data_IF_145297935991
#
_entry.id   IF_145297935991
#
_cell.length_a   1.000
_cell.length_b   1.000
_cell.length_c   1.000
_cell.angle_alpha   90.00
_cell.angle_beta   90.00
_cell.angle_gamma   90.00
#
_symmetry.space_group_name_H-M   'P 1'
#
loop_
_entity.id
_entity.type
_entity.pdbx_description
1 polymer ?
#
# COMPACT_ATOMS: atom_id res chain seq x y z
N UNK A 1 -24.82 19.31 -8.05
CA UNK A 1 -23.70 20.12 -7.21
C UNK A 1 -24.01 21.36 -7.26
N UNK A 2 -24.23 22.26 -6.83
CA UNK A 2 -24.52 24.02 -7.60
C UNK A 2 -22.79 23.99 -8.62
N UNK A 3 -23.21 25.41 -8.75
CA UNK A 3 -22.12 25.82 -10.14
C UNK A 3 -20.82 25.92 -9.20
N UNK A 4 -19.78 25.18 -9.52
CA UNK A 4 -18.80 25.11 -8.45
C UNK A 4 -17.51 26.84 -8.70
N UNK A 5 -17.04 27.46 -7.82
CA UNK A 5 -16.55 28.55 -8.47
C UNK A 5 -15.30 28.05 -9.33
N UNK A 6 -14.18 29.63 -9.55
CA UNK A 6 -12.90 29.13 -10.01
C UNK A 6 -11.76 28.29 -9.64
N UNK A 7 -11.73 28.51 -8.17
CA UNK A 7 -10.92 28.20 -6.58
C UNK A 7 -11.52 26.46 -6.84
N UNK A 8 -12.76 26.21 -6.44
CA UNK A 8 -12.82 25.03 -6.25
C UNK A 8 -13.16 24.27 -6.94
N UNK A 9 -12.58 24.04 -8.41
CA UNK A 9 -12.23 23.50 -9.92
C UNK A 9 -10.83 23.09 -9.53
N UNK A 10 -10.05 24.18 -8.85
CA UNK A 10 -8.90 23.68 -9.10
C UNK A 10 -8.07 23.19 -8.00
N UNK A 11 -8.82 23.36 -6.97
CA UNK A 11 -8.43 22.31 -5.47
C UNK A 11 -9.23 21.03 -6.09
N UNK A 12 -10.02 20.56 -6.39
CA UNK A 12 -10.89 19.00 -7.09
C UNK A 12 -9.85 18.94 -7.92
N UNK A 13 -9.74 19.64 -8.98
CA UNK A 13 -8.51 18.90 -10.05
C UNK A 13 -7.19 18.69 -9.18
N UNK A 14 -6.62 19.45 -8.74
CA UNK A 14 -5.54 19.05 -7.94
C UNK A 14 -5.52 17.65 -6.95
N UNK A 15 -6.31 17.53 -6.39
CA UNK A 15 -7.28 16.17 -5.52
C UNK A 15 -6.81 15.04 -6.88
N UNK A 16 -6.99 15.33 -7.82
CA UNK A 16 -6.97 13.98 -8.77
C UNK A 16 -5.63 14.39 -9.21
N UNK A 17 -5.04 15.18 -9.68
CA UNK A 17 -3.69 15.38 -10.07
C UNK A 17 -2.27 15.03 -9.02
N UNK A 18 -2.68 15.35 -7.98
CA UNK A 18 -1.71 14.59 -7.04
C UNK A 18 -1.32 13.16 -7.50
N UNK A 19 -2.27 12.50 -8.34
CA UNK A 19 -2.20 11.05 -8.59
C UNK A 19 -0.69 10.72 -8.86
N UNK A 20 0.24 11.82 -8.97
CA UNK A 20 1.58 11.75 -9.85
C UNK A 20 2.89 11.99 -8.80
N UNK A 21 1.94 12.22 -7.58
CA UNK A 21 2.59 11.93 -6.52
C UNK A 21 2.82 10.39 -5.71
N UNK A 22 2.67 9.61 -6.57
CA UNK A 22 2.06 8.03 -6.03
C UNK A 22 2.51 7.88 -5.28
N UNK A 23 3.66 7.78 -5.11
CA UNK A 23 4.64 7.03 -3.98
C UNK A 23 3.90 7.33 -2.93
N UNK A 24 4.13 8.82 -1.99
CA UNK A 24 3.18 9.60 -0.82
C UNK A 24 1.66 8.98 -0.53
N UNK A 25 1.46 8.10 -1.67
CA UNK A 25 -0.17 7.65 -1.19
C UNK A 25 -1.48 8.72 -1.65
N UNK A 26 -2.49 8.80 -1.28
CA UNK A 26 -3.33 10.08 -1.41
C UNK A 26 -3.25 11.28 -0.44
N UNK A 27 -1.72 11.64 -0.27
CA UNK A 27 -1.44 12.73 0.63
C UNK A 27 -1.93 14.23 0.20
N UNK A 28 -1.95 14.13 -1.29
CA UNK A 28 -2.41 15.33 -1.79
C UNK A 28 -4.00 15.30 -1.60
N UNK A 29 -5.31 14.68 -1.70
CA UNK A 29 -6.31 14.88 -1.37
C UNK A 29 -6.71 14.53 -0.07
N UNK A 30 -6.07 14.18 0.80
CA UNK A 30 -6.22 14.12 2.21
C UNK A 30 -5.86 15.58 2.51
N UNK A 31 -4.60 16.24 2.26
CA UNK A 31 -4.31 17.56 3.14
C UNK A 31 -5.82 18.45 2.02
N UNK A 32 -5.80 18.33 1.13
CA UNK A 32 -7.31 19.07 0.19
C UNK A 32 -8.13 18.97 0.85
N UNK A 33 -8.53 17.71 1.33
CA UNK A 33 -9.52 17.30 2.12
C UNK A 33 -10.24 18.22 3.58
N UNK A 34 -8.64 17.73 4.35
CA UNK A 34 -8.59 18.51 5.48
C UNK A 34 -9.13 20.13 5.44
N UNK A 35 -8.30 20.99 4.63
CA UNK A 35 -8.83 22.40 4.56
C UNK A 35 -10.10 22.78 4.28
N UNK A 36 -10.59 21.47 3.36
CA UNK A 36 -12.04 22.08 2.26
C UNK A 36 -12.86 21.42 3.09
N UNK A 37 -13.08 20.62 3.75
CA UNK A 37 -14.11 19.81 4.34
C UNK A 37 -15.39 20.56 4.51
N UNK A 38 -14.69 21.61 5.64
CA UNK A 38 -15.81 22.91 5.77
C UNK A 38 -16.47 24.11 5.19
N UNK A 39 -15.41 23.77 3.84
CA UNK A 39 -15.96 24.87 3.20
C UNK A 39 -16.42 24.91 1.57
N UNK A 40 -16.25 23.72 1.31
CA UNK A 40 -16.51 22.95 -0.08
C UNK A 40 -17.36 21.88 -0.08
N UNK A 41 -18.78 21.84 -0.20
CA UNK A 41 -19.00 19.70 -0.78
C UNK A 41 -18.74 19.64 -1.71
N UNK A 42 -18.63 20.56 -2.93
CA UNK A 42 -17.64 19.98 -4.17
C UNK A 42 -16.26 19.77 -4.20
N UNK A 43 -15.50 20.23 -3.74
CA UNK A 43 -14.40 20.28 -3.32
C UNK A 43 -14.23 18.35 -2.38
N UNK A 44 -14.81 18.78 -1.57
CA UNK A 44 -15.01 17.07 -0.37
C UNK A 44 -15.17 16.32 -1.07
N UNK A 45 -16.24 16.31 -1.82
CA UNK A 45 -16.85 14.87 -2.66
C UNK A 45 -15.49 14.50 -3.25
N UNK A 46 -14.99 15.75 -4.36
CA UNK A 46 -13.41 15.21 -5.24
C UNK A 46 -12.10 14.91 -4.70
N UNK A 47 -11.75 15.29 -3.83
CA UNK A 47 -10.67 15.06 -2.78
C UNK A 47 -11.02 13.73 -2.23
N UNK A 48 -12.20 12.80 -1.26
CA UNK A 48 -12.56 11.96 -0.59
C UNK A 48 -12.74 10.61 -1.98
N UNK A 49 -12.55 11.13 -3.29
CA UNK A 49 -13.03 10.59 -4.28
C UNK A 49 -11.72 9.72 -4.66
N UNK A 50 -10.85 11.08 -5.09
CA UNK A 50 -9.42 11.04 -5.58
C UNK A 50 -8.61 9.92 -4.50
N UNK A 51 -9.02 10.69 -3.11
CA UNK A 51 -8.05 9.71 -1.78
C UNK A 51 -8.32 7.88 -2.12
N UNK A 52 -9.77 8.46 -2.32
CA UNK A 52 -10.07 6.31 -2.85
C UNK A 52 -9.74 5.81 -3.46
N UNK A 53 -9.67 6.26 -4.58
CA UNK A 53 -9.01 5.75 -6.15
C UNK A 53 -7.24 5.54 -5.92
N UNK A 54 -6.78 6.35 -5.36
CA UNK A 54 -5.07 6.49 -5.07
C UNK A 54 -4.86 5.59 -3.98
N UNK A 55 -5.56 5.30 -2.67
CA UNK A 55 -5.71 4.10 -2.30
C UNK A 55 -5.73 3.14 -2.50
N UNK A 56 -7.03 2.20 -3.18
CA UNK A 56 -7.46 1.18 -3.25
C UNK A 56 -6.99 0.62 -4.89
N UNK A 57 -6.55 1.96 -5.56
CA UNK A 57 -6.37 1.31 -6.82
C UNK A 57 -4.45 0.32 -6.80
N UNK A 58 -3.84 0.77 -5.93
CA UNK A 58 -2.75 0.20 -5.22
C UNK A 58 -3.00 -1.55 -4.87
N UNK A 59 -4.08 -1.56 -4.10
CA UNK A 59 -4.45 -2.93 -3.46
C UNK A 59 -4.93 -3.76 -4.85
N UNK A 60 -5.92 -3.49 -5.81
CA UNK A 60 -5.95 -3.85 -6.75
C UNK A 60 -5.19 -4.03 -8.12
N UNK A 61 -3.75 -3.25 -8.00
CA UNK A 61 -2.87 -3.51 -8.69
C UNK A 61 -1.99 -4.58 -8.31
N UNK A 62 -2.23 -4.75 -6.85
CA UNK A 62 -1.01 -5.94 -5.91
C UNK A 62 -1.86 -6.98 -6.68
N UNK A 63 -2.92 -7.53 -6.14
CA UNK A 63 -4.12 -8.26 -6.49
C UNK A 63 -4.11 -8.95 -7.89
N UNK A 64 -3.64 -7.92 -8.64
CA UNK A 64 -3.40 -7.86 -10.41
C UNK A 64 -2.02 -8.60 -10.42
N UNK A 65 -1.18 -8.02 -10.26
CA UNK A 65 0.05 -8.55 -10.18
C UNK A 65 0.25 -9.71 -9.95
N UNK A 66 -0.14 -10.00 -8.82
CA UNK A 66 0.11 -11.28 -7.76
C UNK A 66 -0.77 -12.87 -8.84
N UNK A 67 -1.85 -12.09 -9.24
CA UNK A 67 -3.12 -13.50 -10.39
C UNK A 67 -2.47 -13.39 -11.50
N UNK A 68 -1.37 -12.31 -12.21
CA UNK A 68 -0.76 -11.87 -13.47
C UNK A 68 0.16 -13.15 -13.50
N UNK A 69 1.68 -13.24 -11.92
CA UNK A 69 2.50 -13.55 -12.01
C UNK A 69 2.38 -14.88 -11.85
N UNK A 70 0.63 -15.46 -11.03
CA UNK A 70 0.71 -16.72 -11.29
C UNK A 70 0.23 -17.55 -12.51
N UNK A 71 -0.47 -17.07 -13.56
CA UNK A 71 -1.20 -17.49 -14.34
C UNK A 71 0.37 -17.37 -15.50
N UNK A 72 1.15 -16.21 -15.33
CA UNK A 72 2.53 -15.90 -16.10
C UNK A 72 3.55 -17.57 -15.44
N UNK A 73 3.44 -17.31 -14.56
CA UNK A 73 4.52 -18.47 -13.92
C UNK A 73 3.92 -20.61 -14.27
N UNK A 74 2.91 -20.32 -14.09
CA UNK A 74 2.20 -21.53 -15.21
C UNK A 74 2.41 -21.72 -16.16
N UNK A 75 2.40 -20.40 -16.87
CA UNK A 75 2.16 -20.43 -18.76
C UNK A 75 4.00 -20.71 -18.95
N UNK A 76 4.69 -20.51 -18.43
CA UNK A 76 6.72 -20.59 -18.46
C UNK A 76 6.25 -21.59 -18.20
N UNK A 77 5.92 -22.77 -17.12
CA UNK A 77 6.78 -23.81 -17.19
C UNK A 77 5.30 -24.72 -18.13
N UNK A 78 4.57 -24.43 -18.60
CA UNK A 78 4.07 -25.53 -19.19
C UNK A 78 4.92 -25.16 -20.81
N UNK A 79 5.19 -23.78 -21.41
CA UNK A 79 6.05 -23.62 -22.76
C UNK A 79 7.76 -24.57 -22.30
N UNK A 80 8.13 -24.18 -21.14
CA UNK A 80 9.41 -24.98 -20.68
C UNK A 80 9.43 -26.61 -21.02
N UNK A 81 8.18 -27.40 -20.24
CA UNK A 81 7.81 -28.45 -20.33
C UNK A 81 7.29 -28.60 -21.83
N UNK A 82 6.87 -27.83 -22.52
CA UNK A 82 6.24 -28.23 -23.99
C UNK A 82 7.36 -28.19 -25.12
N UNK A 83 8.55 -27.61 -24.56
CA UNK A 83 10.04 -27.42 -25.49
C UNK A 83 11.00 -27.84 -24.71
N UNK A 84 10.89 -28.76 -23.95
CA UNK A 84 12.77 -29.36 -23.03
C UNK A 84 12.95 -30.19 -23.82
N UNK A 85 12.72 -30.89 -25.19
CA UNK A 85 13.36 -31.56 -26.13
C UNK A 85 14.29 -30.71 -26.97
N UNK A 86 13.62 -29.39 -27.49
CA UNK A 86 14.50 -28.41 -28.26
C UNK A 86 15.37 -27.46 -27.43
N UNK A 87 15.77 -28.24 -25.85
CA UNK A 87 16.31 -26.94 -25.34
C UNK A 87 17.72 -26.71 -25.41
N UNK A 88 17.96 -27.07 -26.06
CA UNK A 88 20.19 -26.39 -26.59
C UNK A 88 19.57 -25.72 -27.89
N UNK A 89 18.66 -24.82 -27.91
CA UNK A 89 19.01 -23.82 -29.16
C UNK A 89 17.58 -22.76 -28.83
N UNK A 90 16.84 -22.85 -27.99
CA UNK A 90 15.66 -21.92 -27.71
C UNK A 90 15.84 -21.77 -25.90
N UNK A 91 16.32 -22.28 -25.47
CA UNK A 91 16.48 -21.84 -23.48
C UNK A 91 16.77 -20.16 -23.48
N UNK A 92 18.03 -19.54 -24.17
CA UNK A 92 18.10 -18.20 -24.05
C UNK A 92 17.22 -17.37 -24.78
N UNK A 93 16.01 -17.84 -25.58
CA UNK A 93 15.29 -16.74 -26.00
C UNK A 93 13.93 -16.76 -25.11
N UNK A 94 13.25 -17.75 -24.42
CA UNK A 94 12.05 -17.81 -23.59
C UNK A 94 12.26 -16.50 -22.66
N UNK A 95 13.11 -16.41 -21.36
CA UNK A 95 12.97 -14.57 -21.21
C UNK A 95 13.20 -13.70 -21.85
N UNK A 96 13.52 -13.11 -22.85
CA UNK A 96 13.24 -12.09 -23.55
C UNK A 96 11.87 -11.84 -24.55
N UNK A 97 11.40 -12.62 -24.25
CA UNK A 97 9.92 -12.59 -25.41
C UNK A 97 8.57 -12.72 -24.17
N UNK A 98 9.45 -13.16 -23.15
CA UNK A 98 8.32 -12.81 -22.06
C UNK A 98 8.19 -11.72 -21.36
N UNK A 99 9.80 -11.02 -21.40
CA UNK A 99 9.91 -10.15 -20.27
C UNK A 99 8.67 -8.96 -20.93
N UNK A 100 8.90 -8.78 -22.30
CA UNK A 100 8.02 -6.78 -22.50
C UNK A 100 6.87 -7.47 -22.42
N UNK A 101 6.33 -8.81 -22.25
CA UNK A 101 4.65 -8.61 -21.84
C UNK A 101 4.55 -8.55 -20.46
N UNK A 102 5.53 -8.64 -19.35
CA UNK A 102 5.64 -8.71 -18.10
C UNK A 102 5.86 -6.77 -17.92
N UNK A 103 6.55 -6.12 -18.71
CA UNK A 103 6.61 -5.07 -18.55
C UNK A 103 5.54 -4.12 -18.94
N UNK A 104 4.59 -4.74 -19.81
CA UNK A 104 3.38 -3.81 -20.69
C UNK A 104 2.56 -3.87 -19.60
N UNK A 105 2.07 -5.04 -19.24
CA UNK A 105 1.11 -5.49 -17.48
C UNK A 105 1.34 -4.21 -16.58
N UNK A 106 3.14 -4.28 -15.81
CA UNK A 106 3.67 -3.24 -15.08
C UNK A 106 3.40 -1.89 -15.72
N UNK A 107 3.80 -1.36 -16.69
CA UNK A 107 3.80 -0.63 -17.53
C UNK A 107 2.51 0.23 -17.64
N UNK A 108 1.73 -0.39 -18.17
CA UNK A 108 0.01 -0.34 -19.07
C UNK A 108 -0.32 -0.10 -17.71
N UNK A 109 -0.79 -0.85 -16.41
CA UNK A 109 -1.53 -0.64 -15.55
C UNK A 109 -1.73 0.39 -14.90
N UNK A 110 -0.07 1.08 -14.83
CA UNK A 110 0.35 2.01 -14.06
C UNK A 110 -0.11 3.68 -15.34
N UNK A 111 0.21 3.24 -16.44
CA UNK A 111 -0.41 4.01 -17.53
C UNK A 111 -1.93 4.65 -17.52
N UNK A 112 -2.70 3.09 -16.87
CA UNK A 112 -4.31 3.06 -16.17
C UNK A 112 -4.96 3.87 -15.08
N UNK A 113 -3.91 3.62 -13.98
CA UNK A 113 -3.73 4.67 -12.82
C UNK A 113 -3.84 5.93 -13.22
N UNK A 114 -2.65 6.50 -13.68
CA UNK A 114 -2.13 7.83 -13.72
C UNK A 114 -3.14 8.44 -15.15
N UNK A 115 -3.57 7.49 -15.63
CA UNK A 115 -4.97 8.55 -16.72
C UNK A 115 -6.28 8.65 -16.18
N UNK A 116 -6.54 7.86 -15.52
CA UNK A 116 -7.84 7.90 -14.23
C UNK A 116 -7.33 9.43 -13.54
N UNK A 117 -6.60 9.66 -12.74
CA UNK A 117 -6.34 10.68 -12.13
C UNK A 117 -6.16 12.03 -12.97
N UNK A 118 -5.23 12.15 -14.33
CA UNK A 118 -5.61 13.49 -15.11
C UNK A 118 -6.82 13.77 -15.61
N UNK A 119 -7.42 12.13 -16.04
CA UNK A 119 -8.93 12.68 -16.95
C UNK A 119 -9.43 13.27 -15.71
N UNK A 120 -9.72 12.74 -14.17
CA UNK A 120 -10.13 13.29 -12.76
C UNK A 120 -9.61 15.24 -13.15
N UNK A 121 -8.75 15.40 -12.67
CA UNK A 121 -8.50 16.50 -12.81
C UNK A 121 -8.81 17.54 -14.23
N UNK A 122 -8.82 16.69 -15.46
CA UNK A 122 -9.26 17.62 -16.67
C UNK A 122 -10.94 17.76 -16.76
N UNK A 123 -11.45 16.38 -15.91
CA UNK A 123 -12.77 17.15 -16.00
C UNK A 123 -13.41 18.68 -14.99
N UNK A 124 -12.86 18.40 -13.69
CA UNK A 124 -12.96 19.52 -12.53
C UNK A 124 -12.86 20.55 -13.39
N UNK A 125 -11.47 21.09 -14.28
CA UNK A 125 -11.15 22.21 -14.89
C UNK A 125 -12.14 22.43 -15.64
N UNK A 126 -12.76 21.53 -16.51
CA UNK A 126 -13.93 21.76 -17.64
C UNK A 126 -14.97 22.00 -16.75
N UNK A 127 -15.36 22.27 -15.81
CA UNK A 127 -16.76 22.12 -15.60
C UNK A 127 -17.87 20.64 -15.55
N UNK A 128 -16.98 19.51 -15.52
CA UNK A 128 -17.85 18.12 -16.23
C UNK A 128 -17.82 17.41 -14.74
N UNK A 129 -18.82 16.87 -14.47
CA UNK A 129 -19.02 16.00 -13.93
C UNK A 129 -18.21 14.42 -13.89
N UNK A 130 -16.98 14.76 -12.93
CA UNK A 130 -16.40 13.44 -12.94
C UNK A 130 -16.95 12.85 -11.79
N UNK A 131 -16.61 11.10 -12.12
CA UNK A 131 -16.39 10.09 -11.30
C UNK A 131 -15.76 8.97 -11.60
N UNK A 132 -14.71 8.58 -10.57
CA UNK A 132 -14.43 7.10 -10.97
C UNK A 132 -15.31 5.89 -10.88
N UNK A 133 -15.75 5.31 -11.75
CA UNK A 133 -16.95 4.05 -12.10
C UNK A 133 -17.12 3.54 -10.57
N UNK A 134 -16.48 3.01 -9.70
CA UNK A 134 -16.78 2.47 -8.58
C UNK A 134 -16.87 3.42 -7.66
N UNK A 135 -15.46 3.61 -7.02
CA UNK A 135 -15.45 4.22 -6.09
C UNK A 135 -16.55 5.55 -6.01
N UNK A 136 -16.39 6.39 -7.21
CA UNK A 136 -17.25 7.60 -7.31
C UNK A 136 -18.75 7.44 -7.41
N UNK A 137 -18.96 6.10 -7.64
CA UNK A 137 -20.66 6.19 -7.98
C UNK A 137 -20.99 5.34 -6.62
N UNK A 138 -20.55 4.85 -5.43
CA UNK A 138 -20.39 4.19 -4.33
C UNK A 138 -20.32 5.59 -3.41
N UNK A 139 -19.52 6.73 -3.47
CA UNK A 139 -19.44 7.93 -2.60
C UNK A 139 -20.86 8.70 -2.98
N UNK A 140 -20.93 8.56 -3.70
CA UNK A 140 -22.14 9.71 -4.49
C UNK A 140 -23.46 9.48 -3.70
N UNK A 141 -23.48 7.81 -4.00
CA UNK A 141 -25.14 7.17 -3.26
C UNK A 141 -25.00 7.27 -1.61
N UNK A 142 -23.76 7.52 -1.16
CA UNK A 142 -23.48 7.51 0.34
C UNK A 142 -23.63 9.06 0.96
N UNK A 143 -23.10 9.28 0.07
CA UNK A 143 -22.59 11.37 0.52
C UNK A 143 -23.85 12.31 0.19
N UNK A 144 -24.19 11.81 -1.21
CA UNK A 144 -25.05 13.12 -1.76
C UNK A 144 -26.51 12.14 -1.79
N UNK A 145 -27.25 11.68 -1.75
CA UNK A 145 -28.24 11.23 -1.07
C UNK A 145 -29.20 12.20 -0.49
N UNK A 146 -30.22 12.51 -1.02
CA UNK A 146 -30.77 13.45 -0.80
C UNK A 146 -31.51 12.84 1.28
N UNK A 147 -31.56 12.23 1.48
CA UNK A 147 -32.07 11.78 2.63
C UNK A 147 -31.20 11.53 3.70
N UNK A 148 -29.78 11.77 3.02
CA UNK A 148 -28.53 11.63 3.75
C UNK A 148 -28.25 13.23 5.18
N UNK A 149 -28.75 13.05 6.10
CA UNK A 149 -28.28 14.00 7.36
C UNK A 149 -26.32 14.43 7.27
N UNK A 150 -26.55 16.02 7.00
CA UNK A 150 -24.83 16.78 7.34
C UNK A 150 -24.39 15.91 8.69
N UNK A 151 -24.95 15.37 9.43
CA UNK A 151 -24.66 14.17 10.72
C UNK A 151 -23.91 12.76 10.16
N UNK A 152 -25.16 12.28 9.62
CA UNK A 152 -24.75 10.89 8.88
C UNK A 152 -23.76 11.23 7.52
N UNK A 153 -23.57 12.38 7.07
CA UNK A 153 -22.32 12.87 6.07
C UNK A 153 -21.25 12.86 6.46
N UNK A 154 -20.46 13.57 7.45
CA UNK A 154 -19.74 13.64 8.65
C UNK A 154 -19.18 12.47 9.21
N UNK A 155 -20.58 11.69 9.97
CA UNK A 155 -19.82 10.38 9.81
C UNK A 155 -19.14 9.24 9.44
N UNK A 156 -20.09 9.17 8.26
CA UNK A 156 -19.57 8.52 7.22
C UNK A 156 -17.96 8.83 6.39
N UNK A 157 -17.95 10.02 6.59
CA UNK A 157 -16.75 11.13 5.87
C UNK A 157 -15.17 10.45 6.94
N UNK A 158 -15.86 10.42 7.69
CA UNK A 158 -14.99 9.87 8.97
C UNK A 158 -14.38 8.87 9.21
N UNK A 159 -15.53 8.15 8.55
CA UNK A 159 -15.25 6.45 8.57
C UNK A 159 -14.44 6.34 7.70
N UNK A 160 -14.53 6.94 6.33
CA UNK A 160 -13.93 6.47 5.22
C UNK A 160 -12.30 7.12 5.53
N UNK A 161 -12.25 8.33 5.88
CA UNK A 161 -10.72 8.72 6.27
C UNK A 161 -10.22 8.00 6.92
N UNK A 162 -11.13 7.77 8.25
CA UNK A 162 -9.84 6.79 9.10
C UNK A 162 -9.33 5.40 8.30
N UNK A 163 -10.27 4.71 7.52
CA UNK A 163 -10.23 3.08 7.08
C UNK A 163 -9.04 4.00 5.58
N UNK A 164 -9.21 5.04 5.06
CA UNK A 164 -8.17 5.40 4.08
C UNK A 164 -6.97 4.54 4.53
N UNK A 165 -6.42 5.27 5.95
CA UNK A 165 -5.19 5.47 6.78
C UNK A 165 -4.88 3.93 6.86
N UNK A 166 -5.48 3.30 6.97
CA UNK A 166 -5.42 1.75 7.27
C UNK A 166 -4.63 1.16 5.38
N UNK A 167 -5.89 1.37 4.75
CA UNK A 167 -5.35 1.22 2.94
C UNK A 167 -4.30 1.57 2.80
N UNK A 168 -3.48 2.48 3.54
CA UNK A 168 -2.35 2.57 2.56
C UNK A 168 -1.19 2.15 3.10
N UNK A 169 -0.98 1.43 4.12
CA UNK A 169 -0.47 0.23 4.56
C UNK A 169 0.56 -0.24 3.19
N UNK A 170 -0.57 -0.65 2.16
CA UNK A 170 0.55 -1.59 1.05
C UNK A 170 1.30 -0.54 0.50
N UNK A 171 1.54 0.71 0.68
CA UNK A 171 2.18 1.49 0.48
C UNK A 171 4.03 1.79 1.12
N UNK A 172 4.20 0.41 1.39
CA UNK A 172 4.89 0.29 2.55
C UNK A 172 5.54 1.24 3.27
N UNK A 173 6.70 1.96 3.03
CA UNK A 173 7.61 3.43 2.98
C UNK A 173 6.85 4.63 2.84
N UNK A 174 5.86 4.71 2.02
CA UNK A 174 5.48 5.97 1.67
C UNK A 174 3.72 6.35 2.03
N UNK A 175 3.15 5.13 2.82
CA UNK A 175 1.98 4.87 3.01
C UNK A 175 1.73 5.64 3.89
N UNK A 176 2.85 5.84 4.94
CA UNK A 176 2.88 6.39 6.20
C UNK A 176 2.51 8.21 6.03
N UNK A 177 2.96 8.47 5.16
CA UNK A 177 2.50 10.14 5.04
C UNK A 177 0.87 10.81 4.89
N UNK A 178 0.28 9.64 4.27
CA UNK A 178 -1.51 9.88 4.49
C UNK A 178 -1.60 9.99 5.68
N UNK A 179 -1.49 8.59 6.71
CA UNK A 179 -2.29 8.95 8.12
C UNK A 179 -1.24 9.60 8.69
N UNK A 180 0.04 10.15 8.57
CA UNK A 180 0.43 11.37 9.28
C UNK A 180 -0.11 12.72 9.57
N UNK A 181 0.29 13.06 7.69
CA UNK A 181 -0.68 13.94 7.35
C UNK A 181 -2.15 14.09 8.09
N UNK A 182 -3.11 13.32 8.48
CA UNK A 182 -4.78 13.21 8.79
C UNK A 182 -4.50 13.80 9.89
N UNK A 183 -3.63 13.18 10.99
CA UNK A 183 -3.11 13.31 12.54
C UNK A 183 -2.35 14.74 12.36
N UNK A 184 -1.69 14.96 11.65
CA UNK A 184 -1.49 16.29 11.97
C UNK A 184 -2.12 17.50 11.89
N UNK A 185 -2.81 17.50 10.83
CA UNK A 185 -4.06 18.45 10.55
C UNK A 185 -5.54 18.34 11.48
N UNK A 186 -6.05 17.20 11.52
CA UNK A 186 -7.05 16.60 11.98
C UNK A 186 -7.20 15.75 13.53
N UNK A 187 -6.08 16.34 14.21
CA UNK A 187 -6.40 15.53 15.52
C UNK A 187 -6.96 15.98 16.61
N UNK A 188 -7.25 17.56 16.32
CA UNK A 188 -7.93 18.04 16.91
C UNK A 188 -9.68 18.64 16.97
N UNK A 189 -9.91 18.23 15.53
CA UNK A 189 -11.13 18.15 15.02
C UNK A 189 -12.06 17.22 14.79
N UNK A 190 -11.02 16.06 15.03
CA UNK A 190 -11.52 14.28 15.11
C UNK A 190 -11.45 13.65 16.10
N UNK A 191 -11.81 12.92 17.33
CA UNK A 191 -10.95 11.94 18.11
C UNK A 191 -10.91 10.63 17.64
N UNK A 192 -11.90 10.61 16.45
CA UNK A 192 -11.71 9.33 15.79
C UNK A 192 -10.47 9.27 14.64
N UNK A 193 -10.52 10.10 13.77
CA UNK A 193 -9.35 10.78 12.92
C UNK A 193 -8.22 10.05 13.70
N UNK A 194 -7.70 11.28 14.94
CA UNK A 194 -6.35 11.16 15.82
C UNK A 194 -6.12 9.84 16.00
N UNK A 195 -7.38 9.13 16.63
CA UNK A 195 -7.23 7.47 17.33
C UNK A 195 -6.09 6.90 15.73
N UNK A 196 -7.20 6.58 14.96
CA UNK A 196 -7.12 5.56 14.02
C UNK A 196 -6.03 6.44 12.50
N UNK A 197 -5.70 7.05 12.48
CA UNK A 197 -4.42 7.64 12.04
C UNK A 197 -3.07 7.65 12.43
N UNK A 198 -3.40 8.19 13.66
CA UNK A 198 -2.15 7.46 15.06
C UNK A 198 -1.92 6.14 14.93
N UNK A 199 -2.79 5.18 14.83
CA UNK A 199 -2.60 3.77 14.89
C UNK A 199 -2.05 3.19 13.44
N UNK A 200 -2.24 3.76 12.36
CA UNK A 200 -2.12 3.25 11.36
C UNK A 200 -0.70 3.78 11.07
N UNK A 201 -0.26 5.13 11.44
CA UNK A 201 1.04 5.94 11.37
C UNK A 201 1.94 4.88 12.45
N UNK A 202 1.74 4.48 13.42
CA UNK A 202 2.70 3.42 14.07
C UNK A 202 2.43 2.24 14.01
N UNK A 203 1.72 1.64 13.35
CA UNK A 203 1.40 -0.16 12.77
C UNK A 203 2.81 0.09 11.52
N UNK A 204 2.88 1.01 10.72
CA UNK A 204 3.80 1.58 9.66
C UNK A 204 5.11 1.48 10.13
N UNK A 205 4.76 2.04 10.98
CA UNK A 205 6.85 2.40 11.64
C UNK A 205 7.41 1.33 12.34
N UNK A 206 6.65 0.45 12.55
CA UNK A 206 6.57 -0.83 13.52
C UNK A 206 7.10 -1.78 12.32
N UNK A 207 6.80 -1.70 11.29
CA UNK A 207 6.75 -2.68 10.14
C UNK A 207 7.80 -2.64 9.84
N UNK A 208 7.85 -0.84 9.15
CA UNK A 208 9.47 -0.77 8.55
C UNK A 208 10.75 -0.84 9.63
N UNK A 209 10.06 -0.62 10.72
CA UNK A 209 11.85 -0.63 11.24
C UNK A 209 11.58 -2.48 11.56
N UNK A 210 11.10 -2.96 11.33
CA UNK A 210 11.32 -5.03 11.63
C UNK A 210 12.00 -5.08 10.23
N UNK A 211 10.87 -4.38 9.05
CA UNK A 211 12.08 -4.60 8.02
C UNK A 211 13.42 -4.75 7.56
N UNK A 212 13.45 -3.15 7.63
CA UNK A 212 14.75 -2.81 8.23
C UNK A 212 16.17 -3.73 8.66
N UNK A 213 16.10 -3.76 10.21
CA UNK A 213 16.39 -5.34 10.87
C UNK A 213 16.51 -6.33 10.58
N UNK A 214 15.34 -7.20 10.11
CA UNK A 214 15.32 -8.61 9.12
C UNK A 214 16.00 -8.17 7.75
N UNK A 215 16.06 -7.14 6.79
CA UNK A 215 17.25 -6.79 6.18
C UNK A 215 18.61 -6.46 5.96
N UNK A 216 19.08 -5.94 7.91
CA UNK A 216 20.15 -5.81 7.68
C UNK A 216 21.07 -7.26 7.69
N UNK A 217 20.07 -8.26 9.15
CA UNK A 217 20.57 -9.33 9.56
C UNK A 217 20.69 -10.61 8.31
N UNK A 218 19.88 -10.48 7.14
CA UNK A 218 19.85 -10.85 6.34
C UNK A 218 21.05 -10.78 5.43
N UNK A 219 21.19 -9.38 5.18
CA UNK A 219 22.41 -8.84 4.47
C UNK A 219 23.90 -9.07 5.62
N UNK A 220 23.88 -8.93 6.38
CA UNK A 220 24.77 -9.12 7.76
C UNK A 220 25.40 -11.04 7.12
N UNK A 221 24.56 -11.73 7.20
CA UNK A 221 24.57 -13.24 6.86
C UNK A 221 24.41 -13.44 5.61
N UNK A 222 24.13 -12.87 5.21
CA UNK A 222 24.29 -13.28 3.12
C UNK A 222 26.22 -12.82 3.38
N UNK A 223 26.47 -11.35 3.62
CA UNK A 223 27.86 -11.42 3.44
C UNK A 223 28.98 -12.25 4.05
N UNK A 224 28.37 -12.69 5.13
CA UNK A 224 29.41 -13.67 6.30
C UNK A 224 29.44 -15.41 5.23
N UNK A 225 28.18 -15.48 4.50
CA UNK A 225 27.99 -16.92 3.63
C UNK A 225 29.10 -16.56 2.44
N UNK A 226 29.15 -15.19 1.92
CA UNK A 226 30.20 -15.05 0.99
C UNK A 226 31.16 -15.48 1.40
N UNK A 227 31.73 -14.75 2.89
CA UNK A 227 33.02 -14.96 2.86
C UNK A 227 33.82 -15.97 3.25
N UNK A 228 32.50 -16.97 3.54
CA UNK A 228 32.98 -18.31 4.06
C UNK A 228 33.09 -19.14 2.68
N UNK A 229 32.49 -18.62 1.75
CA UNK A 229 32.87 -19.43 0.40
C UNK A 229 33.78 -18.95 -0.20
N UNK A 230 34.34 -17.41 -0.18
CA UNK A 230 35.78 -17.39 -0.17
C UNK A 230 36.37 -17.78 -0.17
N UNK A 231 36.63 -18.50 1.37
CA UNK A 231 37.83 -18.52 2.03
C UNK A 231 37.52 -20.61 1.78
N UNK A 232 36.88 -20.79 1.58
CA UNK A 232 36.43 -22.77 1.51
C UNK A 232 37.12 -22.76 -0.04
N UNK A 233 36.81 -21.70 -0.92
CA UNK A 233 36.86 -21.76 -2.67
C UNK A 233 38.36 -21.83 -2.73
N UNK A 234 39.31 -21.01 -2.04
CA UNK A 234 40.63 -20.38 -1.85
C UNK A 234 41.29 -21.45 -1.03
N UNK A 235 41.09 -22.23 -0.34
CA UNK A 235 41.24 -23.23 0.40
C UNK A 235 41.33 -24.61 -0.32
N UNK A 236 40.81 -24.60 -1.26
CA UNK A 236 40.57 -25.93 -2.08
C UNK A 236 42.32 -25.96 -2.80
N UNK A 237 42.80 -27.26 -2.49
CA UNK A 237 43.84 -27.47 -2.97
C UNK A 237 43.81 -27.84 -4.58
N UNK A 238 44.86 -27.69 -5.37
CA UNK A 238 44.84 -27.56 -6.58
C UNK A 238 44.88 -29.82 -6.95
N UNK A 239 45.36 -30.25 -5.52
CA UNK A 239 45.06 -32.08 -5.82
C UNK A 239 44.10 -32.45 -5.86
N UNK A 240 42.45 -32.08 -5.21
CA UNK A 240 41.11 -32.28 -5.44
C UNK A 240 40.57 -32.28 -6.63
N UNK A 241 41.07 -32.37 -8.23
CA UNK A 241 40.68 -32.47 -9.40
C UNK A 241 39.34 -31.44 -9.48
N UNK A 242 39.22 -30.29 -9.36
CA UNK A 242 38.23 -29.25 -8.80
C UNK A 242 36.88 -29.50 -7.82
N UNK A 243 37.08 -30.69 -6.78
CA UNK A 243 35.77 -31.19 -5.51
C UNK A 243 35.74 -30.07 -4.69
N UNK A 244 34.55 -29.61 -4.44
CA UNK A 244 34.39 -28.30 -3.47
C UNK A 244 34.64 -29.51 -1.91
N UNK A 245 35.20 -28.84 -0.95
CA UNK A 245 35.67 -29.24 -0.17
C UNK A 245 34.18 -29.75 0.63
N UNK A 246 34.06 -31.01 1.45
CA UNK A 246 32.53 -31.57 1.97
C UNK A 246 31.92 -30.61 3.08
N UNK A 247 32.83 -29.81 3.85
CA UNK A 247 32.53 -28.85 4.93
C UNK A 247 32.04 -27.91 4.15
N UNK A 248 32.04 -27.61 3.19
CA UNK A 248 32.11 -25.88 2.49
C UNK A 248 30.58 -26.17 1.93
N UNK A 249 30.09 -27.68 1.20
CA UNK A 249 28.57 -28.21 1.20
C UNK A 249 27.72 -28.59 2.12
N UNK A 250 28.17 -28.54 3.19
CA UNK A 250 27.63 -28.38 4.43
C UNK A 250 26.84 -27.32 4.92
N UNK A 251 28.23 -26.64 4.92
CA UNK A 251 27.97 -24.88 5.16
C UNK A 251 26.91 -24.14 4.39
N UNK A 252 26.79 -24.92 3.13
CA UNK A 252 26.11 -24.44 1.95
C UNK A 252 24.62 -24.47 1.92
N UNK A 253 24.21 -25.67 2.23
CA UNK A 253 23.06 -26.42 2.85
C UNK A 253 22.83 -25.57 3.51
N UNK A 254 22.96 -25.52 4.94
CA UNK A 254 22.86 -25.51 5.94
C UNK A 254 22.43 -23.99 5.63
N UNK A 255 22.96 -22.77 5.06
CA UNK A 255 22.93 -21.10 4.64
C UNK A 255 21.26 -21.79 3.86
N UNK A 256 21.45 -22.15 2.81
CA UNK A 256 20.17 -22.49 1.71
C UNK A 256 19.15 -22.81 2.64
N UNK A 257 19.33 -23.04 3.51
CA UNK A 257 18.11 -23.73 4.65
C UNK A 257 17.63 -22.20 5.63
N UNK A 258 18.28 -22.22 5.99
CA UNK A 258 18.24 -20.24 6.88
C UNK A 258 17.63 -19.57 5.63
N UNK A 259 17.85 -19.28 4.47
CA UNK A 259 16.96 -18.11 3.52
C UNK A 259 16.13 -18.62 3.66
N UNK A 260 15.85 -20.32 3.33
CA UNK A 260 15.09 -20.56 2.55
C UNK A 260 13.19 -20.60 4.01
N UNK A 261 13.85 -20.75 5.05
CA UNK A 261 13.12 -20.74 6.33
C UNK A 261 12.85 -19.33 6.33
N UNK A 262 13.59 -18.22 6.10
CA UNK A 262 13.41 -16.92 6.20
C UNK A 262 12.32 -16.51 5.04
N UNK A 263 12.50 -16.68 4.16
CA UNK A 263 11.49 -17.09 2.66
C UNK A 263 10.03 -17.34 3.33
N UNK A 264 10.10 -18.63 3.69
CA UNK A 264 8.73 -18.73 3.87
C UNK A 264 8.18 -18.23 5.52
N UNK A 265 8.63 -17.93 6.27
CA UNK A 265 8.01 -17.03 7.09
C UNK A 265 7.92 -15.74 7.22
N UNK A 266 8.52 -15.21 6.13
CA UNK A 266 8.24 -13.45 5.51
C UNK A 266 6.85 -14.04 4.34
N UNK A 267 6.74 -15.30 3.79
CA UNK A 267 5.84 -15.47 2.51
C UNK A 267 4.37 -15.44 3.33
N UNK A 268 4.63 -15.61 4.68
CA UNK A 268 3.40 -15.54 5.88
C UNK A 268 3.10 -14.53 6.59
N UNK A 269 4.13 -13.53 6.84
CA UNK A 269 3.79 -12.63 7.49
C UNK A 269 3.90 -11.59 7.04
N UNK A 270 3.78 -11.00 5.90
CA UNK A 270 3.82 -9.95 5.11
C UNK A 270 2.39 -10.03 4.86
N UNK A 271 1.33 -10.95 3.97
CA UNK A 271 0.49 -11.08 3.61
C UNK A 271 -0.67 -10.58 5.10
N UNK A 272 -0.31 -11.59 5.77
CA UNK A 272 -1.08 -10.95 6.96
C UNK A 272 -0.94 -9.49 7.64
N UNK A 273 0.41 -8.75 7.77
CA UNK A 273 0.23 -7.75 7.61
C UNK A 273 -0.29 -6.68 6.62
N UNK A 274 -0.68 -7.27 5.52
CA UNK A 274 -1.54 -6.07 4.53
C UNK A 274 -2.66 -6.63 5.02
N UNK A 275 -3.27 -7.93 4.86
CA UNK A 275 -4.43 -8.61 5.15
C UNK A 275 -5.07 -7.86 6.79
N UNK A 276 -4.47 -7.11 7.61
CA UNK A 276 -4.87 -6.66 9.01
C UNK A 276 -5.07 -5.67 8.46
N UNK A 277 -4.39 -4.80 7.98
CA UNK A 277 -4.33 -3.10 7.47
C UNK A 277 -5.79 -3.04 6.30
N UNK A 278 -6.15 -3.81 5.49
CA UNK A 278 -7.33 -4.09 4.57
C UNK A 278 -8.58 -4.22 5.56
N UNK A 279 -8.99 -5.19 6.05
CA UNK A 279 -9.57 -5.52 7.07
C UNK A 279 -9.78 -4.56 8.23
N UNK A 280 -9.29 -3.48 8.36
CA UNK A 280 -9.34 -2.22 9.09
C UNK A 280 -9.74 -1.55 8.59
N UNK A 281 -8.91 -1.33 7.73
CA UNK A 281 -9.60 0.07 6.18
C UNK A 281 -11.36 -0.51 6.03
N UNK A 282 -11.89 -1.70 5.74
CA UNK A 282 -13.00 -1.99 5.44
C UNK A 282 -13.87 -2.28 6.71
N UNK A 283 -13.93 -2.35 8.10
CA UNK A 283 -14.35 -2.43 9.01
C UNK A 283 -14.43 -0.95 9.27
N UNK A 284 -13.89 -0.12 9.24
CA UNK A 284 -13.68 1.34 9.83
C UNK A 284 -14.94 2.33 9.10
N UNK A 285 -14.73 1.65 7.34
CA UNK A 285 -16.00 2.54 6.60
C UNK A 285 -17.16 2.22 6.52
N UNK A 286 -17.38 0.81 6.88
CA UNK A 286 -18.41 -0.44 7.42
C UNK A 286 -18.81 0.82 9.13
N UNK A 287 -18.21 1.85 9.45
CA UNK A 287 -18.96 2.30 10.83
C UNK A 287 -18.43 1.46 11.82
N UNK A 288 -17.67 0.00 11.55
CA UNK A 288 -17.43 -0.69 12.90
C UNK A 288 -16.13 -0.11 13.54
N UNK A 289 -16.07 -0.04 14.56
CA UNK A 289 -14.66 -0.01 15.53
C UNK A 289 -13.15 -1.09 15.01
N UNK A 290 -12.44 -0.72 14.55
CA UNK A 290 -11.17 -1.46 14.46
C UNK A 290 -9.86 -1.06 15.48
N UNK A 291 -9.35 -2.18 15.88
CA UNK A 291 -8.26 -1.92 17.20
C UNK A 291 -6.83 -2.99 15.95
N UNK A 292 -5.90 -2.36 15.77
CA UNK A 292 -4.49 -3.47 15.78
C UNK A 292 -4.51 -4.31 17.15
N UNK A 293 -4.67 -5.76 17.37
CA UNK A 293 -4.00 -6.27 18.48
C UNK A 293 -2.48 -5.84 19.19
N UNK A 294 -2.66 -5.27 20.70
CA UNK A 294 -1.94 -4.51 21.31
C UNK A 294 -1.81 -3.28 21.19
N UNK A 295 -1.45 -3.28 19.61
CA UNK A 295 -0.96 -1.43 19.28
C UNK A 295 -2.59 -0.53 20.26
N UNK A 296 -3.53 -1.34 19.60
CA UNK A 296 -4.48 -0.31 19.05
C UNK A 296 -4.76 -0.32 20.95
N UNK A 297 -4.96 -1.29 21.83
CA UNK A 297 -5.09 -0.96 23.11
C UNK A 297 -4.38 -0.10 23.72
N UNK A 298 -2.83 -0.19 23.77
CA UNK A 298 -1.65 1.15 24.09
C UNK A 298 -1.98 2.47 23.47
N UNK A 299 -2.71 2.46 22.56
CA UNK A 299 -3.01 3.98 21.95
C UNK A 299 -4.12 4.53 23.13
N UNK A 300 -5.22 3.28 23.00
CA UNK A 300 -6.17 3.81 23.39
C UNK A 300 -6.23 4.45 25.19
N UNK A 301 -5.08 3.40 25.60
CA UNK A 301 -4.95 4.11 27.11
C UNK A 301 -4.30 5.03 27.22
N UNK A 302 -3.40 5.72 25.88
CA UNK A 302 -2.69 6.81 26.27
C UNK A 302 -3.43 7.61 25.84
N UNK A 303 -4.47 7.88 24.54
CA UNK A 303 -5.66 8.77 24.28
C UNK A 303 -6.88 9.18 24.89
N UNK A 304 -6.84 8.45 26.18
CA UNK A 304 -7.99 8.79 27.32
C UNK A 304 -8.42 9.99 27.19
N UNK A 305 -9.29 11.06 27.38
CA UNK A 305 -9.30 11.85 27.65
C UNK A 305 -8.23 12.32 29.03
N UNK A 306 -7.98 13.53 29.54
CA UNK A 306 -8.13 14.25 31.04
C UNK A 306 -9.32 14.17 31.71
N UNK A 307 -9.83 13.00 32.52
CA UNK A 307 -10.92 13.21 32.69
C UNK A 307 -11.39 14.87 33.02
N UNK A 308 -12.89 14.91 32.98
CA UNK A 308 -12.77 16.55 32.91
C UNK A 308 -12.86 16.96 34.95
N UNK A 309 -11.92 17.62 34.83
CA UNK A 309 -11.72 18.27 36.25
C UNK A 309 -13.16 18.39 36.61
N UNK A 310 -13.55 18.10 37.23
CA UNK A 310 -14.65 17.98 38.48
C UNK A 310 -14.74 19.36 39.16
N UNK A 311 -15.31 20.48 37.99
CA UNK A 311 -15.22 21.71 39.25
C UNK A 311 -15.75 21.34 40.17
N UNK A 312 -15.51 21.34 41.41
CA UNK A 312 -16.05 21.13 42.61
C UNK A 312 -16.71 23.00 42.90
N UNK A 313 -18.54 22.80 43.21
CA UNK A 313 -18.46 24.31 43.01
C UNK A 313 -18.15 25.51 44.53
#
# INVERSE_FOLDING_TARGET
MENPTSDEKIFAALAHASVILTFFGPVGPAAIWAFQRGKSKYVRFHALQAMGFQAYAFWLWLIGMFLFSFVFLGLLVVFEIAFADQANKTAIMSPFIIQPIFFLFIFGSWGIFFLGGFLGALFCMLNRDFRYPIIGSWLKKKLLDDQTTDAEFEKWEENWVSGICHSTVILRFWGIATPLTLWLLQKDNSAKIRFQALQATLYQLLAIAASIVTTMVGMAVYILFIVVLAIGVNSASPATDGEMPAWLGAISIVFIGVFMLYGLVSFVIVPVYYLMALIGSFRIINGHEFHYPILGDLIAKRMKPAQPEVIQP
#
